data_IF_255214778016
#
_entry.id   IF_255214778016
#
_cell.length_a   1.000
_cell.length_b   1.000
_cell.length_c   1.000
_cell.angle_alpha   90.00
_cell.angle_beta   90.00
_cell.angle_gamma   90.00
#
_symmetry.space_group_name_H-M   'P 1'
#
loop_
_entity.id
_entity.type
_entity.pdbx_description
1 polymer ?
#
# COMPACT_ATOMS: atom_id res chain seq x y z
N UNK A 1 -1.36 -11.94 23.58
CA UNK A 1 -1.63 -11.89 21.79
C UNK A 1 -1.02 -10.52 21.44
N UNK A 2 -0.30 -10.53 20.40
CA UNK A 2 0.49 -9.30 20.40
C UNK A 2 0.01 -8.92 18.86
N UNK A 3 -0.58 -7.83 18.94
CA UNK A 3 -0.76 -7.41 17.77
C UNK A 3 -0.29 -6.15 17.11
N UNK A 4 0.42 -6.14 15.76
CA UNK A 4 0.55 -5.09 15.40
C UNK A 4 -0.46 -4.71 14.06
N UNK A 5 -0.16 -3.47 13.62
CA UNK A 5 -0.86 -2.93 12.42
C UNK A 5 0.12 -2.65 11.39
N UNK A 6 -0.12 -2.58 10.30
CA UNK A 6 0.92 -1.90 9.10
C UNK A 6 -0.41 -0.91 8.39
N UNK A 7 -0.09 -0.29 8.31
CA UNK A 7 -0.31 1.38 7.53
C UNK A 7 0.29 1.04 6.58
N UNK A 8 -0.78 1.63 5.01
CA UNK A 8 -0.48 2.11 4.21
C UNK A 8 -1.26 2.21 3.46
N UNK A 9 -0.85 3.22 1.93
CA UNK A 9 -1.99 3.54 0.23
C UNK A 9 -2.14 2.03 -0.24
N UNK A 10 -0.59 1.09 -0.33
CA UNK A 10 -0.77 0.20 -1.07
C UNK A 10 -1.51 0.26 -2.33
N UNK A 11 -0.62 1.27 -3.37
CA UNK A 11 -1.50 1.33 -4.58
C UNK A 11 -0.54 1.54 -5.70
N UNK A 12 -0.33 0.14 -5.79
CA UNK A 12 -0.79 -0.94 -5.88
C UNK A 12 0.41 -1.54 -4.27
N UNK A 13 0.20 -2.35 -3.92
CA UNK A 13 1.11 -3.44 -3.12
C UNK A 13 1.96 -4.09 -4.10
N UNK A 14 2.81 -4.23 -3.75
CA UNK A 14 3.94 -4.72 -3.98
C UNK A 14 4.87 -6.16 -3.46
N UNK A 15 5.90 -6.73 -3.88
CA UNK A 15 6.95 -7.49 -3.44
C UNK A 15 7.25 -7.30 -2.38
N UNK A 16 8.15 -5.43 -2.20
CA UNK A 16 8.16 -4.90 -0.98
C UNK A 16 7.38 -4.96 0.31
N UNK A 17 6.23 -4.37 0.01
CA UNK A 17 5.36 -5.11 1.25
C UNK A 17 4.81 -5.97 1.14
N UNK A 18 4.36 -7.03 0.47
CA UNK A 18 4.46 -8.63 0.81
C UNK A 18 5.30 -8.93 1.75
N UNK A 19 6.67 -8.47 1.41
CA UNK A 19 7.95 -9.71 2.21
C UNK A 19 7.57 -8.75 3.77
N UNK A 20 7.21 -7.07 3.80
CA UNK A 20 7.42 -7.00 5.15
C UNK A 20 6.04 -7.45 5.91
N UNK A 21 5.05 -7.90 5.41
CA UNK A 21 3.67 -8.42 5.71
C UNK A 21 3.81 -9.90 5.99
N UNK A 22 4.83 -10.76 5.30
CA UNK A 22 5.20 -12.34 5.59
C UNK A 22 5.90 -12.08 7.02
N UNK A 23 7.02 -10.87 6.99
CA UNK A 23 7.57 -10.95 8.13
C UNK A 23 7.19 -10.65 9.29
N UNK A 24 6.33 -9.54 9.18
CA UNK A 24 5.55 -8.83 10.48
C UNK A 24 4.81 -10.51 10.94
N UNK A 25 4.17 -10.91 10.21
CA UNK A 25 3.23 -12.26 10.55
C UNK A 25 4.38 -13.57 11.49
N UNK A 26 5.30 -13.42 11.02
CA UNK A 26 6.11 -14.19 12.11
C UNK A 26 6.48 -13.74 13.46
N UNK A 27 6.78 -12.05 13.49
CA UNK A 27 6.85 -11.74 15.19
C UNK A 27 5.58 -11.30 15.54
N UNK A 28 4.97 -11.37 15.11
CA UNK A 28 3.21 -10.74 15.80
C UNK A 28 2.39 -12.18 16.00
N UNK A 29 1.90 -12.68 16.66
CA UNK A 29 0.72 -12.87 16.94
C UNK A 29 -0.70 -12.63 15.80
N UNK A 30 -0.67 -11.67 15.70
CA UNK A 30 -1.85 -10.65 14.61
C UNK A 30 -0.98 -10.04 13.98
N UNK A 31 -1.19 -9.63 12.61
CA UNK A 31 -0.93 -8.70 12.07
C UNK A 31 -2.10 -7.78 11.17
N UNK A 32 -2.53 -6.32 11.53
CA UNK A 32 -3.76 -6.14 10.45
C UNK A 32 -3.29 -5.23 9.49
N UNK A 33 -3.32 -5.49 8.33
CA UNK A 33 -2.85 -4.44 7.09
C UNK A 33 -3.99 -3.58 7.23
N UNK A 34 -3.89 -2.21 6.99
CA UNK A 34 -4.58 -1.25 7.16
C UNK A 34 -4.56 -0.35 5.80
N UNK A 35 -5.43 -0.44 4.80
CA UNK A 35 -6.09 0.28 3.48
C UNK A 35 -6.00 1.46 4.30
N UNK A 36 -5.43 2.90 3.90
CA UNK A 36 -5.91 4.20 4.53
C UNK A 36 -6.84 4.65 2.78
N UNK A 37 -7.64 5.17 3.27
CA UNK A 37 -8.55 5.90 2.58
C UNK A 37 -8.01 7.42 2.60
N UNK A 38 -7.11 8.19 1.51
CA UNK A 38 -6.96 9.37 1.89
C UNK A 38 -7.48 10.07 0.39
N UNK A 39 -8.53 10.71 0.65
CA UNK A 39 -9.39 11.79 -0.31
C UNK A 39 -8.55 12.27 -0.99
N UNK A 40 -7.39 12.79 -0.73
CA UNK A 40 -6.51 13.84 -1.32
C UNK A 40 -6.03 13.70 -2.27
N UNK A 41 -5.70 12.28 -2.94
CA UNK A 41 -4.83 12.34 -3.99
C UNK A 41 -6.16 10.75 -4.69
N UNK A 42 -5.38 11.18 -5.77
CA UNK A 42 -6.15 9.87 -6.87
C UNK A 42 -5.15 8.76 -6.79
N UNK A 43 -5.97 7.95 -6.53
CA UNK A 43 -5.14 6.71 -6.11
C UNK A 43 -5.39 5.64 -8.03
N UNK A 44 -4.76 4.76 -8.36
CA UNK A 44 -4.81 3.97 -9.73
C UNK A 44 -6.18 2.98 -9.02
N UNK A 45 -6.12 2.46 -7.90
CA UNK A 45 -7.05 1.84 -7.02
C UNK A 45 -7.98 2.26 -6.22
N UNK A 46 -9.39 1.97 -5.91
CA UNK A 46 -10.23 2.29 -5.15
C UNK A 46 -9.73 1.76 -4.04
N UNK A 47 -10.65 1.99 -2.70
CA UNK A 47 -10.00 1.48 -1.19
C UNK A 47 -10.51 0.06 -1.74
N UNK A 48 -11.35 -0.47 -1.46
CA UNK A 48 -12.29 -1.83 -2.07
C UNK A 48 -11.29 -2.03 -2.73
N UNK A 49 -10.27 -2.18 -3.90
CA UNK A 49 -10.01 -2.63 -4.85
C UNK A 49 -8.29 -3.14 -4.22
N UNK A 50 -7.98 -2.48 -3.38
CA UNK A 50 -6.85 -1.92 -2.67
C UNK A 50 -6.75 -3.10 -1.32
N UNK A 51 -7.93 -3.58 -0.92
CA UNK A 51 -8.63 -4.36 0.16
C UNK A 51 -7.98 -5.53 -0.45
N UNK A 52 -8.84 -6.04 -1.44
CA UNK A 52 -9.50 -7.07 -2.22
C UNK A 52 -7.92 -7.99 -2.33
N UNK A 53 -7.13 -6.52 -3.34
CA UNK A 53 -5.34 -7.20 -4.08
C UNK A 53 -4.80 -7.82 -3.32
N UNK A 54 -4.82 -7.00 -1.62
CA UNK A 54 -4.07 -7.45 -0.31
C UNK A 54 -4.59 -8.70 0.04
N UNK A 55 -5.98 -8.92 0.66
CA UNK A 55 -6.43 -10.08 1.11
C UNK A 55 -6.26 -11.35 -0.11
N UNK A 56 -6.17 -11.26 -1.20
CA UNK A 56 -5.83 -12.52 -2.25
C UNK A 56 -4.32 -12.47 -2.05
N UNK A 57 -3.28 -11.90 -2.38
CA UNK A 57 -2.36 -11.56 -2.06
C UNK A 57 -1.52 -12.00 -0.59
N UNK A 58 -2.23 -11.95 0.51
CA UNK A 58 -2.40 -12.96 1.61
C UNK A 58 -2.82 -13.29 2.51
N UNK A 59 -3.72 -14.46 1.39
CA UNK A 59 -4.07 -15.17 1.62
C UNK A 59 -3.98 -16.57 2.21
N UNK A 60 -2.86 -16.76 1.58
CA UNK A 60 -1.93 -17.96 2.76
C UNK A 60 -1.25 -17.85 4.20
N UNK A 61 -1.52 -16.65 4.12
CA UNK A 61 -0.83 -16.53 5.93
C UNK A 61 -1.95 -15.99 6.84
N UNK A 62 -2.25 -17.08 7.30
CA UNK A 62 -3.43 -17.11 8.26
C UNK A 62 -3.92 -15.87 9.64
N UNK A 63 -2.47 -15.79 9.85
CA UNK A 63 -2.68 -14.45 11.44
C UNK A 63 -2.16 -13.20 10.53
N UNK A 64 -2.75 -12.96 9.37
CA UNK A 64 -2.89 -11.51 8.82
C UNK A 64 -4.30 -11.10 8.31
N UNK A 65 -4.63 -10.24 9.03
CA UNK A 65 -6.16 -9.22 8.25
C UNK A 65 -6.06 -8.10 7.78
N UNK A 66 -6.78 -7.90 6.53
CA UNK A 66 -6.72 -6.69 5.57
C UNK A 66 -8.08 -5.79 5.94
N UNK A 67 -8.05 -4.53 6.18
CA UNK A 67 -8.93 -3.68 6.50
C UNK A 67 -8.74 -2.57 6.14
N UNK A 68 -9.79 -1.59 5.95
CA UNK A 68 -9.66 0.08 4.99
C UNK A 68 -9.61 0.72 6.58
N UNK A 69 -9.54 1.49 6.32
CA UNK A 69 -9.31 3.00 7.53
C UNK A 69 -9.09 4.16 7.11
N UNK A 70 -9.75 5.35 7.56
CA UNK A 70 -9.44 6.81 7.59
C UNK A 70 -8.96 7.54 8.99
N UNK A 71 -7.97 8.56 8.71
CA UNK A 71 -7.53 9.50 9.55
C UNK A 71 -6.35 8.92 10.20
N UNK A 72 -6.19 8.87 11.37
CA UNK A 72 -4.94 8.43 12.06
C UNK A 72 -4.52 7.35 12.39
N UNK A 73 -3.06 7.32 11.80
CA UNK A 73 -2.73 5.47 11.66
C UNK A 73 -2.87 4.49 13.59
N UNK A 74 -2.38 5.81 14.56
CA UNK A 74 -2.50 5.98 16.01
C UNK A 74 -4.25 5.29 16.30
N UNK A 75 -5.44 5.81 15.89
CA UNK A 75 -6.75 5.78 16.18
C UNK A 75 -7.27 3.99 15.35
N UNK A 76 -6.29 3.95 14.06
CA UNK A 76 -6.76 2.31 13.76
C UNK A 76 -5.86 1.77 14.57
N UNK A 77 -4.92 1.72 15.00
CA UNK A 77 -4.00 0.66 16.00
C UNK A 77 -4.95 0.73 17.58
N UNK A 78 -5.78 1.87 17.86
CA UNK A 78 -6.10 2.09 18.98
C UNK A 78 -7.45 0.91 18.96
N UNK A 79 -8.25 0.61 17.42
CA UNK A 79 -9.56 0.23 17.11
C UNK A 79 -8.80 -1.80 16.59
N UNK A 80 -7.87 -1.66 16.20
CA UNK A 80 -7.30 -2.96 16.57
C UNK A 80 -6.33 -3.44 17.41
N UNK A 81 -6.85 -3.02 18.66
CA UNK A 81 -6.09 -3.53 20.08
C UNK A 81 -4.58 -3.37 19.73
N UNK A 82 -4.12 -2.74 19.06
CA UNK A 82 -2.47 -2.92 18.67
C UNK A 82 -1.75 -1.91 19.32
N UNK A 83 -0.59 -2.37 19.85
CA UNK A 83 0.38 -1.28 20.65
C UNK A 83 1.79 -1.28 19.19
N UNK A 84 1.80 -1.64 18.60
CA UNK A 84 2.54 -1.62 17.92
C UNK A 84 2.24 -1.30 15.89
N UNK A 85 2.84 -0.40 15.60
CA UNK A 85 2.92 0.17 13.91
C UNK A 85 4.19 -0.49 13.14
N UNK A 86 4.13 -1.28 12.47
CA UNK A 86 5.02 -1.65 11.53
C UNK A 86 4.80 -1.11 10.62
N UNK A 87 6.49 -0.80 10.14
CA UNK A 87 6.44 -0.15 8.50
C UNK A 87 7.79 -1.11 7.97
N UNK A 88 7.72 -0.73 6.58
CA UNK A 88 9.19 -0.86 5.94
C UNK A 88 9.92 0.21 5.83
N UNK A 89 11.32 -0.19 6.01
CA UNK A 89 12.09 0.83 5.61
C UNK A 89 13.13 -0.11 4.53
N UNK A 90 13.24 1.31 3.38
CA UNK A 90 14.04 0.72 2.60
C UNK A 90 15.49 1.47 2.65
N UNK A 91 16.29 1.37 1.66
CA UNK A 91 18.17 1.55 1.97
C UNK A 91 17.85 3.32 1.90
N UNK A 92 17.24 3.69 1.05
CA UNK A 92 17.47 4.64 -0.07
C UNK A 92 16.86 6.12 0.30
N UNK A 93 15.71 5.93 1.17
CA UNK A 93 15.00 6.59 1.38
C UNK A 93 14.17 6.96 2.67
N UNK A 94 13.31 7.66 3.07
CA UNK A 94 12.01 8.35 3.90
C UNK A 94 13.28 7.54 5.60
N UNK A 95 13.89 7.79 5.71
CA UNK A 95 14.31 7.25 7.32
C UNK A 95 14.14 8.69 7.86
N UNK A 96 14.45 9.78 7.46
CA UNK A 96 14.16 11.05 8.14
C UNK A 96 12.62 10.92 8.61
N UNK A 97 11.76 10.79 7.22
CA UNK A 97 10.09 11.03 7.39
C UNK A 97 9.87 9.72 8.31
N UNK A 98 10.40 8.37 7.80
CA UNK A 98 9.63 7.44 8.50
C UNK A 98 9.81 7.83 10.13
N UNK A 99 11.04 8.16 10.86
CA UNK A 99 11.38 8.48 11.83
C UNK A 99 10.43 9.50 12.52
N UNK A 100 10.19 10.78 11.86
CA UNK A 100 9.30 11.90 12.32
C UNK A 100 8.25 11.52 12.94
N UNK A 101 7.40 10.68 11.62
CA UNK A 101 6.01 9.80 11.63
C UNK A 101 6.02 9.21 12.49
N UNK A 102 7.14 8.08 13.12
CA UNK A 102 6.86 7.15 14.32
C UNK A 102 6.99 8.41 16.00
N UNK A 103 8.08 9.13 15.84
CA UNK A 103 7.73 9.92 17.32
C UNK A 103 6.55 10.74 17.03
N UNK A 104 5.84 11.32 16.36
CA UNK A 104 4.89 11.97 16.28
C UNK A 104 3.55 10.40 16.46
N UNK A 105 3.40 9.76 15.87
CA UNK A 105 2.81 8.71 16.73
C UNK A 105 2.91 8.29 17.54
N UNK A 106 4.16 8.37 18.47
CA UNK A 106 4.35 8.18 19.93
C UNK A 106 3.72 9.06 20.51
N UNK A 107 4.02 10.07 20.23
CA UNK A 107 3.60 11.38 20.83
C UNK A 107 1.74 11.62 21.24
N UNK A 108 1.26 11.34 19.80
CA UNK A 108 -0.01 11.36 19.64
C UNK A 108 -0.66 9.94 20.09
N UNK A 109 -0.37 9.00 21.05
CA UNK A 109 -0.47 7.68 21.32
C UNK A 109 -0.24 7.98 23.40
N UNK A 110 0.72 9.24 23.58
CA UNK A 110 0.73 9.23 24.81
C UNK A 110 1.63 7.65 25.22
N UNK A 111 2.75 7.70 24.02
CA UNK A 111 3.89 6.35 24.78
C UNK A 111 3.21 5.22 24.32
N UNK A 112 1.78 5.10 24.19
CA UNK A 112 1.24 3.88 24.21
C UNK A 112 1.39 2.69 22.89
N UNK A 113 1.46 3.08 21.87
CA UNK A 113 1.94 3.17 20.81
C UNK A 113 3.29 2.89 20.06
N UNK A 114 3.84 1.75 19.60
CA UNK A 114 5.19 2.43 19.00
C UNK A 114 5.47 1.75 17.76
N UNK A 115 6.48 2.07 17.07
CA UNK A 115 6.56 2.02 15.71
C UNK A 115 7.85 0.74 15.61
N UNK A 116 8.12 -0.53 14.91
CA UNK A 116 8.75 -1.34 14.60
C UNK A 116 9.39 -1.00 13.29
N UNK A 117 10.40 -0.89 12.65
CA UNK A 117 10.66 -0.83 11.23
C UNK A 117 11.83 -2.12 10.70
N UNK A 118 10.98 -3.09 9.77
CA UNK A 118 11.47 -4.01 9.28
C UNK A 118 12.07 -3.39 7.97
N UNK A 119 13.67 -3.59 7.79
CA UNK A 119 14.29 -3.39 6.91
C UNK A 119 13.87 -3.93 5.27
N UNK A 120 13.35 -3.41 4.23
CA UNK A 120 13.15 -4.13 2.92
C UNK A 120 14.13 -5.63 2.75
N UNK A 121 13.61 -6.34 2.26
CA UNK A 121 14.79 -7.16 1.59
C UNK A 121 15.74 -6.61 0.46
N UNK A 122 16.92 -6.72 0.26
CA UNK A 122 17.65 -6.37 -0.79
C UNK A 122 17.06 -5.93 -2.29
N UNK A 123 16.41 -7.19 -2.40
CA UNK A 123 15.86 -7.36 -4.21
C UNK A 123 14.65 -6.40 -3.63
N UNK A 124 13.91 -6.29 -3.21
CA UNK A 124 12.67 -5.58 -3.20
C UNK A 124 12.95 -3.89 -3.03
N UNK A 125 14.74 -3.41 -2.50
CA UNK A 125 14.42 -2.32 -1.92
C UNK A 125 14.61 -1.04 -2.84
N UNK A 126 14.73 -1.25 -3.93
CA UNK A 126 14.14 -0.26 -5.25
C UNK A 126 12.49 0.28 -5.50
N UNK A 127 11.67 -0.68 -4.86
CA UNK A 127 10.44 -0.98 -5.65
C UNK A 127 9.47 0.17 -4.59
N UNK A 128 9.16 0.94 -5.26
CA UNK A 128 7.99 1.88 -5.17
C UNK A 128 6.06 1.55 -5.85
N UNK A 129 5.44 2.13 -5.23
CA UNK A 129 4.02 1.75 -5.97
C UNK A 129 3.98 3.25 -6.78
N UNK A 130 4.73 4.31 -6.93
CA UNK A 130 4.90 5.35 -7.71
C UNK A 130 5.47 5.44 -9.01
N UNK A 131 6.80 4.45 -8.96
CA UNK A 131 7.73 3.91 -10.13
C UNK A 131 7.10 2.62 -10.76
N UNK A 132 5.97 2.09 -10.40
CA UNK A 132 5.61 0.83 -10.70
C UNK A 132 4.71 1.25 -11.60
N UNK A 133 3.74 1.94 -11.35
CA UNK A 133 3.11 2.87 -12.27
C UNK A 133 3.20 3.61 -13.42
N UNK A 134 4.45 4.54 -13.08
CA UNK A 134 5.43 5.09 -13.71
C UNK A 134 5.34 3.67 -15.01
N UNK A 135 6.01 3.17 -14.70
CA UNK A 135 6.81 2.07 -15.87
C UNK A 135 5.25 1.08 -16.50
N UNK A 136 4.44 1.16 -15.80
CA UNK A 136 3.16 0.07 -16.63
C UNK A 136 2.51 1.10 -17.08
N UNK A 137 2.59 2.77 -17.20
CA UNK A 137 1.98 3.35 -18.07
C UNK A 137 2.19 3.50 -19.64
N UNK A 138 3.69 3.14 -19.57
CA UNK A 138 4.78 2.93 -20.48
C UNK A 138 4.90 2.16 -21.17
N UNK A 139 3.65 0.92 -20.69
CA UNK A 139 3.80 -0.70 -20.81
C UNK A 139 4.99 -1.55 -20.55
N UNK A 140 6.06 -0.93 -20.05
CA UNK A 140 6.95 -1.59 -19.09
C UNK A 140 6.75 -2.51 -18.35
N UNK A 141 7.35 -3.65 -18.28
CA UNK A 141 7.29 -4.78 -17.26
C UNK A 141 7.38 -5.07 -15.96
N UNK A 142 6.52 -4.80 -15.04
CA UNK A 142 6.10 -4.58 -14.01
C UNK A 142 6.74 -6.09 -12.94
N UNK A 143 6.19 -7.59 -14.08
CA UNK A 143 6.24 -8.99 -13.37
C UNK A 143 7.20 -8.64 -12.32
N UNK A 144 8.19 -8.85 -11.89
CA UNK A 144 9.34 -8.75 -11.48
C UNK A 144 8.83 -7.44 -9.64
N UNK A 145 7.86 -7.10 -10.07
CA UNK A 145 7.62 -5.95 -8.71
C UNK A 145 6.41 -5.92 -8.12
N UNK A 146 5.89 -7.02 -8.67
CA UNK A 146 4.06 -7.26 -8.00
C UNK A 146 4.02 -8.81 -8.48
N UNK A 147 2.42 -9.48 -7.93
CA UNK A 147 2.32 -10.43 -8.21
C UNK A 147 1.50 -10.11 -9.53
N UNK A 148 1.58 -11.77 -10.44
CA UNK A 148 1.39 -11.56 -11.90
C UNK A 148 -0.05 -10.96 -12.11
N UNK A 149 -1.59 -11.19 -11.18
CA UNK A 149 -2.53 -10.88 -11.11
C UNK A 149 -2.36 -9.62 -10.68
N UNK A 150 -1.56 -8.90 -9.94
CA UNK A 150 -1.85 -7.11 -9.59
C UNK A 150 -1.29 -6.58 -10.73
N UNK A 151 0.00 -7.38 -11.75
CA UNK A 151 0.34 -6.60 -12.75
C UNK A 151 -0.92 -6.53 -13.65
N UNK A 152 -1.46 -7.50 -13.74
CA UNK A 152 -2.41 -7.49 -15.28
C UNK A 152 -3.86 -6.47 -14.43
N UNK A 153 -3.96 -6.53 -13.40
CA UNK A 153 -4.96 -5.34 -13.14
C UNK A 153 -4.58 -3.74 -13.02
N UNK A 154 -3.26 -3.68 -13.02
CA UNK A 154 -2.85 -2.30 -13.56
C UNK A 154 -2.55 -2.24 -14.94
N UNK A 155 -2.28 -3.25 -15.76
CA UNK A 155 -2.13 -2.81 -16.98
C UNK A 155 -3.93 -2.85 -17.47
N UNK A 156 -4.86 -3.41 -17.17
CA UNK A 156 -6.00 -3.28 -17.60
C UNK A 156 -6.42 -2.09 -17.21
N UNK A 157 -6.48 -1.26 -16.05
CA UNK A 157 -6.54 0.12 -15.29
C UNK A 157 -6.38 1.16 -16.33
N UNK A 158 -5.03 1.17 -17.04
CA UNK A 158 -4.34 1.67 -17.61
C UNK A 158 -5.02 2.02 -19.34
N UNK A 159 -5.31 0.70 -20.11
CA UNK A 159 -5.80 0.62 -21.04
C UNK A 159 -7.46 1.06 -20.65
N UNK A 160 -8.19 1.19 -19.42
CA UNK A 160 -9.33 1.56 -19.77
C UNK A 160 -9.55 3.23 -19.49
N UNK A 161 -8.40 4.04 -18.89
CA UNK A 161 -8.26 5.22 -19.02
C UNK A 161 -7.58 5.49 -20.63
N UNK A 162 -6.81 5.14 -21.21
CA UNK A 162 -6.30 5.21 -22.78
C UNK A 162 -8.08 5.19 -23.20
N UNK A 163 -8.45 4.59 -23.13
CA UNK A 163 -10.15 4.23 -24.09
C UNK A 163 -10.93 5.38 -23.65
N UNK A 164 -10.89 5.75 -22.57
CA UNK A 164 -11.85 7.12 -21.97
C UNK A 164 -11.10 8.67 -22.64
N UNK A 165 -10.09 8.91 -22.73
CA UNK A 165 -9.52 9.84 -22.84
C UNK A 165 -9.54 9.88 -24.38
N UNK A 166 -9.77 8.42 -25.34
CA UNK A 166 -10.01 8.27 -26.65
C UNK A 166 -11.06 9.02 -27.21
N UNK A 167 -12.22 8.17 -26.38
CA UNK A 167 -13.75 8.56 -26.27
C UNK A 167 -14.17 10.04 -26.41
N UNK A 168 -13.48 10.74 -25.49
CA UNK A 168 -14.29 12.05 -25.08
C UNK A 168 -13.37 13.09 -26.02
N UNK A 169 -12.02 12.83 -26.59
CA UNK A 169 -10.95 13.62 -27.92
C UNK A 169 -12.50 13.46 -29.25
N UNK A 170 -12.83 12.55 -29.35
CA UNK A 170 -13.55 12.42 -30.62
C UNK A 170 -14.90 12.76 -30.44
N UNK A 171 -15.24 12.95 -29.09
CA UNK A 171 -17.18 13.92 -28.84
C UNK A 171 -16.87 15.35 -29.17
N UNK A 172 -15.68 16.11 -28.59
CA UNK A 172 -15.40 17.66 -29.00
C UNK A 172 -14.97 17.78 -30.17
N UNK A 173 -14.55 16.74 -31.29
CA UNK A 173 -14.30 17.01 -32.29
C UNK A 173 -15.62 16.87 -33.43
N UNK A 174 -16.82 16.60 -32.69
CA UNK A 174 -17.89 16.98 -33.65
C UNK A 174 -19.14 17.73 -33.07
N UNK A 175 -18.54 18.25 -32.28
CA UNK A 175 -19.35 20.34 -31.87
C UNK A 175 -18.76 21.27 -32.18
N UNK A 176 -17.81 21.19 -33.21
CA UNK A 176 -17.27 22.05 -34.57
C UNK A 176 -17.80 22.07 -35.70
N UNK A 177 -18.94 21.96 -36.18
CA UNK A 177 -19.24 22.04 -37.17
C UNK A 177 -20.44 22.93 -37.66
#
# INVERSE_FOLDING_TARGET
MVTAVYPGSFDPATYGHLDVIRRASVSFDRVVVGVLHNSAKSPLFSVEERVNILKKATQDIPNVEVRSFSGLAVDFAKECQAHTIVRGLRAITDFEYELQMAQTNRMLSHGKIDTVFLTTSLEYAYLSSSAIKQIASFDGDITPCVPDFVAKLIYDKYREKELSEHSDAVSYTHLTL
#
